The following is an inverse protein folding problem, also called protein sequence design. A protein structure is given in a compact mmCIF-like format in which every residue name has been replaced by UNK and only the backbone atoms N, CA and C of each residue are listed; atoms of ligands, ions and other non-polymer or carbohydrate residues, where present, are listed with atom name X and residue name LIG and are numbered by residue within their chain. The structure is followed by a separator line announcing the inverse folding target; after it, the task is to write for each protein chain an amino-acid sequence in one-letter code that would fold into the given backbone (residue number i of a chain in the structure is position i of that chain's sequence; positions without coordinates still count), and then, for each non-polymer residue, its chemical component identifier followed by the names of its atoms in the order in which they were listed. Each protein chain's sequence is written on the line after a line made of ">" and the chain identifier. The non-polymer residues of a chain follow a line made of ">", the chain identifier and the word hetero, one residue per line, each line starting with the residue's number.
data_IF_288353402693
#
_entry.id   IF_288353402693
#
_cell.length_a   1.000
_cell.length_b   1.000
_cell.length_c   1.000
_cell.angle_alpha   90.00
_cell.angle_beta   90.00
_cell.angle_gamma   90.00
#
_symmetry.space_group_name_H-M   'P 1'
#
loop_
_entity.id
_entity.type
_entity.pdbx_description
1 polymer ?
#
# COMPACT_ATOMS: atom_id res chain seq x y z
N UNK A 1 0.80 26.96 10.95
CA UNK A 1 -0.27 26.54 10.19
C UNK A 1 0.81 25.25 10.36
N UNK A 2 0.30 24.10 11.11
CA UNK A 2 0.30 22.60 11.26
C UNK A 2 0.54 22.07 10.14
N UNK A 3 1.48 21.98 9.01
CA UNK A 3 1.50 20.94 7.99
C UNK A 3 0.07 19.62 8.10
N UNK A 4 -0.25 19.81 7.29
CA UNK A 4 -1.78 18.93 7.24
C UNK A 4 -1.42 17.18 6.50
N UNK A 5 -0.57 16.66 8.23
CA UNK A 5 0.05 15.14 7.86
C UNK A 5 -0.89 14.63 8.17
N UNK A 6 -0.92 13.45 7.22
CA UNK A 6 -1.80 12.26 7.57
C UNK A 6 -0.99 10.70 8.31
N UNK A 7 -1.34 10.48 9.03
CA UNK A 7 -0.69 9.04 9.79
C UNK A 7 -1.16 8.16 9.39
N UNK A 8 -0.62 6.94 8.75
CA UNK A 8 -1.46 5.82 8.44
C UNK A 8 -0.54 4.29 9.35
N UNK A 9 -1.32 3.87 10.06
CA UNK A 9 -0.74 2.83 10.28
C UNK A 9 -0.33 1.99 9.71
N UNK A 10 0.74 0.78 9.95
CA UNK A 10 1.06 -0.36 8.96
C UNK A 10 -0.22 -1.26 9.18
N UNK A 11 -0.13 -1.68 7.35
CA UNK A 11 -1.39 -2.73 7.96
C UNK A 11 -0.78 -4.42 7.50
N UNK A 12 -0.29 -4.80 8.15
CA UNK A 12 0.50 -5.98 8.48
C UNK A 12 0.32 -6.83 9.74
N UNK A 13 0.10 -8.26 9.26
CA UNK A 13 -0.32 -9.06 10.93
C UNK A 13 1.62 -9.71 11.06
N UNK A 14 2.14 -10.06 9.73
CA UNK A 14 3.34 -10.71 9.75
C UNK A 14 4.05 -10.12 8.86
N UNK A 15 5.40 -10.13 9.00
CA UNK A 15 5.93 -9.57 8.30
C UNK A 15 7.65 -10.32 7.67
N UNK A 16 7.19 -11.05 6.43
CA UNK A 16 8.49 -12.11 5.85
C UNK A 16 9.49 -11.35 5.08
N UNK A 17 9.25 -10.76 4.76
CA UNK A 17 10.20 -10.19 3.71
C UNK A 17 9.89 -8.74 3.76
N UNK A 18 10.84 -7.65 3.35
CA UNK A 18 10.02 -5.80 3.09
C UNK A 18 10.43 -5.74 1.33
N UNK A 19 11.33 -6.54 0.52
CA UNK A 19 11.46 -6.26 -0.39
C UNK A 19 10.52 -5.88 -1.53
N UNK A 20 10.81 -4.61 -2.05
CA UNK A 20 9.66 -3.95 -3.39
C UNK A 20 8.03 -3.95 -2.58
N UNK A 21 8.34 -3.16 -0.94
CA UNK A 21 7.23 -2.52 -0.54
C UNK A 21 7.39 -1.47 -0.48
N UNK A 22 8.13 -0.37 -0.78
CA UNK A 22 8.44 0.89 -1.45
C UNK A 22 7.74 0.80 -2.68
N UNK A 23 8.01 -0.30 -3.78
CA UNK A 23 7.54 0.11 -5.00
C UNK A 23 6.04 -0.49 -4.79
N UNK A 24 5.53 -1.48 -4.29
CA UNK A 24 4.16 -1.71 -3.71
C UNK A 24 2.87 -0.28 -3.72
N UNK A 25 4.06 0.38 -2.60
CA UNK A 25 3.12 1.71 -2.30
C UNK A 25 3.03 2.57 -3.72
N UNK A 26 3.79 3.12 -3.75
CA UNK A 26 3.73 3.88 -5.21
C UNK A 26 3.22 3.45 -6.61
N UNK A 27 3.23 2.46 -6.70
CA UNK A 27 2.67 1.36 -7.71
C UNK A 27 0.77 1.78 -7.70
N UNK A 28 0.14 1.09 -6.56
CA UNK A 28 -0.44 1.13 -5.85
C UNK A 28 -1.22 2.50 -5.45
N UNK A 29 -0.52 3.75 -5.61
CA UNK A 29 -1.10 5.09 -4.79
C UNK A 29 -1.07 5.45 -6.65
N UNK A 30 0.02 5.32 -7.20
CA UNK A 30 -0.18 6.21 -8.57
C UNK A 30 -1.46 5.54 -9.32
N UNK A 31 -1.48 4.25 -9.31
CA UNK A 31 -3.00 3.62 -10.28
C UNK A 31 -4.38 4.39 -9.64
N UNK A 32 -4.13 4.41 -8.28
CA UNK A 32 -5.48 4.69 -7.59
C UNK A 32 -5.97 6.18 -8.05
N UNK A 33 -4.98 7.07 -7.82
CA UNK A 33 -4.72 8.32 -8.71
C UNK A 33 -5.25 8.51 -10.01
N UNK A 34 -4.61 7.59 -10.97
CA UNK A 34 -4.73 7.63 -12.45
C UNK A 34 -6.06 7.42 -12.41
N UNK A 35 -6.93 6.57 -11.71
CA UNK A 35 -8.12 6.10 -11.85
C UNK A 35 -9.45 7.12 -10.79
N UNK A 36 -8.48 8.64 -10.60
CA UNK A 36 -9.46 9.74 -10.37
C UNK A 36 -9.77 9.69 -8.62
N UNK A 37 -8.63 8.52 -7.70
CA UNK A 37 -9.07 8.37 -6.32
C UNK A 37 -8.35 9.22 -5.76
N UNK A 38 -9.03 10.08 -4.86
CA UNK A 38 -8.26 11.48 -4.07
C UNK A 38 -6.75 10.86 -3.38
N UNK A 39 -5.94 11.06 -2.90
CA UNK A 39 -4.83 11.02 -2.18
C UNK A 39 -4.99 10.61 -1.01
N UNK A 40 -5.77 10.64 -0.31
CA UNK A 40 -6.59 10.73 1.16
C UNK A 40 -7.10 9.39 1.21
N UNK A 41 -7.62 9.15 0.01
CA UNK A 41 -8.63 7.75 0.02
C UNK A 41 -7.42 6.61 -0.72
N UNK A 42 -6.37 6.65 -1.76
CA UNK A 42 -5.84 6.33 -2.21
C UNK A 42 -4.56 5.62 -0.96
N UNK A 43 -3.73 6.23 -0.31
CA UNK A 43 -2.66 6.00 0.63
C UNK A 43 -3.19 5.20 1.54
N UNK A 44 -4.41 4.94 2.07
CA UNK A 44 -4.40 3.38 3.13
C UNK A 44 -4.98 2.14 2.19
N UNK A 45 -5.09 2.28 0.79
CA UNK A 45 -5.12 1.08 0.30
C UNK A 45 -3.70 0.59 -0.58
N UNK A 46 -2.77 1.74 -0.69
CA UNK A 46 -1.61 1.36 -1.35
C UNK A 46 -0.38 0.85 -0.14
N UNK A 47 -0.67 1.22 1.37
CA UNK A 47 -0.82 0.37 2.60
C UNK A 47 -1.08 -0.71 2.65
N UNK A 48 -2.22 -0.96 2.21
CA UNK A 48 -2.92 -2.03 2.82
C UNK A 48 -1.98 -3.13 1.75
N UNK A 49 -1.47 -2.97 0.37
CA UNK A 49 -0.90 -3.72 -0.64
C UNK A 49 0.56 -3.59 -0.30
N UNK A 50 1.05 -2.48 0.47
CA UNK A 50 2.38 -3.16 1.44
C UNK A 50 2.61 -4.41 2.12
N UNK A 51 1.31 -4.14 3.13
CA UNK A 51 1.07 -4.80 3.96
C UNK A 51 0.96 -6.06 3.57
N UNK A 52 0.64 -6.58 2.51
CA UNK A 52 0.49 -8.13 1.80
C UNK A 52 1.17 -8.49 1.46
N UNK A 53 2.25 -7.74 0.35
CA UNK A 53 3.40 -8.21 -0.16
C UNK A 53 4.48 -8.21 0.95
N UNK A 54 4.83 -7.91 1.94
CA UNK A 54 6.00 -7.52 3.09
C UNK A 54 5.33 -9.31 3.90
N UNK A 55 3.99 -9.88 3.30
CA UNK A 55 3.97 -11.53 4.37
C UNK A 55 4.62 -12.06 3.08
N UNK A 56 5.02 -11.81 1.98
CA UNK A 56 5.33 -12.89 1.02
C UNK A 56 6.82 -12.89 0.77
N UNK A 57 7.74 -14.05 -0.04
CA UNK A 57 8.47 -13.90 -0.20
C UNK A 57 9.43 -13.38 -1.09
N UNK A 58 10.40 -12.33 -1.71
CA UNK A 58 11.04 -11.47 -2.66
C UNK A 58 9.79 -10.72 -3.11
N UNK A 59 10.15 -10.08 -4.34
CA UNK A 59 9.48 -9.00 -4.84
C UNK A 59 8.23 -9.60 -5.75
N UNK A 60 7.14 -9.97 -4.92
CA UNK A 60 5.71 -10.30 -4.69
C UNK A 60 5.03 -9.07 -5.32
N UNK A 61 3.96 -9.05 -5.57
CA UNK A 61 2.76 -8.36 -5.71
C UNK A 61 1.45 -7.97 -5.02
N UNK A 62 0.65 -7.43 -5.14
CA UNK A 62 -0.88 -7.71 -4.41
C UNK A 62 -1.87 -7.93 -5.84
N UNK A 63 -2.60 -9.16 -5.53
CA UNK A 63 -3.95 -8.91 -6.28
C UNK A 63 -4.91 -8.19 -5.92
N UNK A 64 -5.86 -7.82 -6.98
CA UNK A 64 -6.88 -7.36 -6.48
C UNK A 64 -8.09 -7.81 -5.72
N UNK A 65 -8.24 -9.72 -5.77
CA UNK A 65 -8.88 -10.02 -4.50
C UNK A 65 -7.99 -9.85 -3.63
N UNK A 66 -6.27 -9.91 -3.28
CA UNK A 66 -5.74 -9.81 -1.78
C UNK A 66 -5.97 -8.81 -1.24
N UNK A 67 -6.31 -7.63 -2.26
CA UNK A 67 -6.30 -5.54 -1.86
C UNK A 67 -7.58 -5.48 -1.26
N UNK A 68 -8.79 -6.32 -1.73
CA UNK A 68 -10.49 -5.53 -1.53
C UNK A 68 -10.75 -7.23 -0.88
N UNK A 69 -10.50 -7.72 -0.32
CA UNK A 69 -11.13 -9.03 -0.04
C UNK A 69 -11.33 -8.74 1.75
#
# INVERSE_FOLDING_TARGET
>A
MRPATSRIGAHTREVFDVTGAGDTVIATLAAMMAAGVPLREAMPIANRAAGIVVGKFGTATASYEELFS
#
